data_IF_876952722561
#
_entry.id   IF_876952722561
#
_cell.length_a   1.000
_cell.length_b   1.000
_cell.length_c   1.000
_cell.angle_alpha   90.00
_cell.angle_beta   90.00
_cell.angle_gamma   90.00
#
_symmetry.space_group_name_H-M   'P 1'
#
loop_
_entity.id
_entity.type
_entity.pdbx_description
1 polymer ?
#
# COMPACT_ATOMS: atom_id res chain seq x y z
N UNK A 1 -20.28 -45.99 31.86
CA UNK A 1 -20.82 -44.36 32.04
C UNK A 1 -19.68 -43.36 32.12
N UNK A 2 -18.52 -43.72 33.03
CA UNK A 2 -17.48 -42.64 33.44
C UNK A 2 -16.14 -42.44 31.84
N UNK A 3 -16.14 -43.53 30.92
CA UNK A 3 -15.27 -43.49 29.83
C UNK A 3 -15.99 -42.90 28.49
N UNK A 4 -16.99 -42.86 28.62
CA UNK A 4 -18.14 -42.08 28.16
C UNK A 4 -17.94 -40.15 27.94
N UNK A 5 -17.88 -39.93 29.53
CA UNK A 5 -17.88 -38.61 30.00
C UNK A 5 -16.70 -37.73 29.63
N UNK A 6 -15.47 -38.79 29.77
CA UNK A 6 -13.78 -38.59 29.76
C UNK A 6 -13.69 -38.38 28.43
N UNK A 7 -14.45 -38.89 27.41
CA UNK A 7 -14.52 -38.60 25.80
C UNK A 7 -14.83 -37.61 25.51
N UNK A 8 -16.50 -37.36 25.46
CA UNK A 8 -17.02 -36.04 25.76
C UNK A 8 -16.27 -34.63 26.18
N UNK A 9 -16.00 -34.94 27.07
CA UNK A 9 -14.99 -33.68 27.66
C UNK A 9 -13.61 -33.47 26.62
N UNK A 10 -12.94 -34.68 26.54
CA UNK A 10 -11.70 -34.31 25.44
C UNK A 10 -12.03 -33.39 24.03
N UNK A 11 -13.08 -34.48 23.41
CA UNK A 11 -13.93 -33.87 22.27
C UNK A 11 -14.22 -32.10 22.45
N UNK A 12 -14.78 -31.70 23.55
CA UNK A 12 -15.49 -30.07 24.00
C UNK A 12 -13.82 -29.83 23.40
N UNK A 13 -12.58 -30.24 24.32
CA UNK A 13 -11.67 -29.33 24.56
C UNK A 13 -10.95 -29.05 22.89
N UNK A 14 -10.79 -30.17 22.29
CA UNK A 14 -9.69 -30.51 21.25
C UNK A 14 -10.51 -30.03 19.75
N UNK A 15 -11.60 -29.82 20.12
CA UNK A 15 -12.61 -29.50 18.51
C UNK A 15 -12.68 -27.60 18.39
N UNK A 16 -12.51 -26.83 19.64
CA UNK A 16 -12.15 -25.60 19.14
C UNK A 16 -10.59 -25.58 18.73
N UNK A 17 -10.13 -26.19 19.27
CA UNK A 17 -8.64 -25.78 19.13
C UNK A 17 -7.94 -26.45 17.51
N UNK A 18 -8.69 -26.91 17.16
CA UNK A 18 -8.65 -27.57 15.69
C UNK A 18 -9.29 -26.61 14.68
N UNK A 19 -10.50 -25.75 14.83
CA UNK A 19 -11.51 -25.34 14.08
C UNK A 19 -10.76 -23.44 14.34
N UNK A 20 -10.38 -22.89 15.24
CA UNK A 20 -10.23 -21.57 15.39
C UNK A 20 -9.05 -21.26 15.50
N UNK A 21 -8.27 -21.94 15.04
CA UNK A 21 -6.88 -21.42 14.17
C UNK A 21 -6.68 -20.46 13.37
N UNK A 22 -7.62 -19.85 12.70
CA UNK A 22 -7.54 -19.09 11.83
C UNK A 22 -6.29 -17.97 11.70
N UNK A 23 -5.73 -18.32 11.29
CA UNK A 23 -4.33 -17.29 10.98
C UNK A 23 -5.12 -16.50 9.58
N UNK A 24 -5.72 -15.03 10.20
CA UNK A 24 -6.23 -14.08 9.23
C UNK A 24 -5.45 -13.62 8.40
N UNK A 25 -5.69 -13.38 6.84
CA UNK A 25 -4.45 -12.74 6.17
C UNK A 25 -3.96 -11.66 7.14
N UNK A 26 -2.87 -10.89 7.67
CA UNK A 26 -2.31 -9.62 8.05
C UNK A 26 -3.30 -8.87 7.46
N UNK A 27 -4.20 -7.74 7.57
CA UNK A 27 -4.71 -6.83 7.03
C UNK A 27 -3.85 -6.19 6.07
N UNK A 28 -4.70 -5.77 4.96
CA UNK A 28 -4.21 -5.78 3.47
C UNK A 28 -2.98 -4.31 3.91
N UNK A 29 -2.17 -3.78 3.55
CA UNK A 29 -1.72 -2.61 3.68
C UNK A 29 -2.34 -1.23 3.08
N UNK A 30 -2.33 -0.14 3.88
CA UNK A 30 -3.47 1.37 2.95
C UNK A 30 -2.99 0.82 1.25
N UNK A 31 -4.05 1.58 1.00
CA UNK A 31 -3.24 1.58 -0.59
C UNK A 31 -2.34 3.35 -0.13
N UNK A 32 -1.91 3.56 -1.53
CA UNK A 32 -0.63 4.28 -1.32
C UNK A 32 -1.58 6.08 -1.78
N UNK A 33 -0.52 6.76 -1.47
CA UNK A 33 -1.13 8.31 -1.60
C UNK A 33 -1.38 8.46 -2.69
N UNK A 34 -2.67 9.29 -3.31
CA UNK A 34 -2.79 9.74 -4.23
C UNK A 34 -1.36 10.52 -4.65
N UNK A 35 -1.00 10.72 -6.22
CA UNK A 35 0.07 11.78 -7.24
C UNK A 35 -0.73 13.25 -6.58
N UNK A 36 0.64 13.71 -6.83
CA UNK A 36 0.14 15.08 -7.12
C UNK A 36 0.08 15.36 -8.08
N UNK A 37 -1.05 16.77 -8.21
CA UNK A 37 -1.36 17.13 -9.53
C UNK A 37 -0.11 17.88 -10.39
N UNK A 38 0.77 17.97 -9.78
CA UNK A 38 2.25 17.76 -10.58
C UNK A 38 2.90 16.96 -11.44
N UNK A 39 2.26 15.58 -11.13
CA UNK A 39 3.35 14.25 -11.54
C UNK A 39 2.55 14.54 -13.23
N UNK A 40 1.11 14.88 -13.81
CA UNK A 40 1.03 14.80 -14.94
C UNK A 40 2.18 15.88 -15.53
N UNK A 41 2.48 17.12 -15.04
CA UNK A 41 3.12 18.01 -15.24
C UNK A 41 4.23 18.65 -15.53
N UNK A 42 5.15 17.48 -14.87
CA UNK A 42 6.37 17.96 -14.79
C UNK A 42 6.69 17.90 -15.84
N UNK A 43 7.51 16.93 -16.89
CA UNK A 43 7.92 17.14 -18.41
C UNK A 43 7.62 17.92 -18.64
N UNK A 44 6.10 18.38 -19.07
CA UNK A 44 5.95 19.73 -19.64
C UNK A 44 6.46 21.12 -18.96
N UNK A 45 6.91 21.19 -17.53
CA UNK A 45 7.26 22.21 -16.63
C UNK A 45 8.79 22.16 -17.31
N UNK A 46 9.12 20.77 -17.22
CA UNK A 46 10.89 21.31 -17.30
C UNK A 46 11.17 21.61 -18.84
N UNK A 47 10.10 20.89 -20.19
CA UNK A 47 10.54 21.56 -21.20
C UNK A 47 10.53 22.98 -21.37
N UNK A 48 9.62 23.62 -20.55
CA UNK A 48 8.88 25.21 -20.45
C UNK A 48 10.03 26.18 -19.97
N UNK A 49 10.87 25.32 -18.93
CA UNK A 49 11.63 26.29 -18.12
C UNK A 49 12.93 26.12 -18.68
N UNK A 50 13.82 24.95 -19.93
CA UNK A 50 14.24 25.08 -20.70
C UNK A 50 14.46 25.76 -21.69
N UNK A 51 13.39 25.75 -22.46
CA UNK A 51 12.72 26.85 -23.83
C UNK A 51 12.97 28.33 -23.08
N UNK A 52 12.15 28.30 -22.07
CA UNK A 52 12.04 30.20 -21.30
C UNK A 52 13.94 30.35 -21.00
N UNK A 53 14.09 29.46 -20.52
CA UNK A 53 15.73 29.80 -20.06
C UNK A 53 16.50 30.05 -20.84
N UNK A 54 16.81 28.77 -21.84
CA UNK A 54 17.58 29.16 -23.10
C UNK A 54 17.09 30.81 -23.73
N UNK A 55 16.08 31.37 -24.33
CA UNK A 55 15.41 32.38 -24.79
C UNK A 55 15.59 33.59 -23.82
N UNK A 56 15.90 33.78 -22.47
CA UNK A 56 15.96 34.82 -21.81
C UNK A 56 17.83 34.84 -21.80
N UNK A 57 18.54 33.48 -21.95
CA UNK A 57 20.28 34.25 -22.10
C UNK A 57 20.19 34.60 -23.63
N UNK A 58 19.91 34.25 -24.73
CA UNK A 58 20.02 34.61 -26.09
C UNK A 58 20.08 36.06 -25.81
N UNK A 59 18.84 36.62 -25.31
CA UNK A 59 18.30 37.69 -25.25
C UNK A 59 19.31 38.61 -24.43
N UNK A 60 19.59 38.42 -23.49
CA UNK A 60 20.15 39.08 -22.41
C UNK A 60 22.09 39.07 -23.49
N UNK A 61 21.91 38.04 -23.64
CA UNK A 61 23.79 38.13 -24.43
C UNK A 61 23.67 38.61 -25.77
N UNK A 62 22.69 39.34 -26.35
CA UNK A 62 22.48 39.91 -27.99
C UNK A 62 22.16 41.47 -27.68
N UNK A 63 22.34 41.97 -25.72
CA UNK A 63 22.05 43.88 -25.98
C UNK A 63 23.25 44.21 -25.29
#
# INVERSE_FOLDING_TARGET
MVIKRIIIVLIVFIAPALGYGQIVPPPAPPPPPPGLPIDGLTVALFLIAVIYGSVKIFKDSSS
#
